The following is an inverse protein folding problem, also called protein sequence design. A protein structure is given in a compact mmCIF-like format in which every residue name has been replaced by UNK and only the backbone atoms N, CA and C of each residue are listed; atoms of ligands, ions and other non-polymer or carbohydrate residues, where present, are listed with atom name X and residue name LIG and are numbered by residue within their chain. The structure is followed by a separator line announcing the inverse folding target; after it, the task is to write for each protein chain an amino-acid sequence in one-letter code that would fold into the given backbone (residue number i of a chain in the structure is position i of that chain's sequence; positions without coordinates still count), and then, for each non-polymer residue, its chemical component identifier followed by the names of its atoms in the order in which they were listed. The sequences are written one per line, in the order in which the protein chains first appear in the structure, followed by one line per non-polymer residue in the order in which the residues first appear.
data_IF_566983270420
#
_entry.id   IF_566983270420
#
_cell.length_a   1.000
_cell.length_b   1.000
_cell.length_c   1.000
_cell.angle_alpha   90.00
_cell.angle_beta   90.00
_cell.angle_gamma   90.00
#
_symmetry.space_group_name_H-M   'P 1'
#
loop_
_entity.id
_entity.type
_entity.pdbx_description
1 polymer ?
#
# COMPACT_ATOMS: atom_id res chain seq x y z
N UNK A 1 -32.34 -46.80 32.82
CA UNK A 1 -31.35 -45.83 33.55
C UNK A 1 -30.23 -45.51 32.42
N UNK A 2 -30.05 -44.70 31.93
CA UNK A 2 -28.96 -44.31 30.88
C UNK A 2 -28.00 -43.36 30.75
N UNK A 3 -27.23 -43.05 31.14
CA UNK A 3 -26.34 -41.76 31.19
C UNK A 3 -26.38 -41.09 30.13
N UNK A 4 -26.51 -39.38 29.80
CA UNK A 4 -25.77 -38.91 29.43
C UNK A 4 -24.58 -38.52 29.38
N UNK A 5 -24.10 -38.76 27.95
CA UNK A 5 -22.27 -38.25 27.96
C UNK A 5 -22.51 -36.93 27.74
N UNK A 6 -22.12 -36.03 28.44
CA UNK A 6 -21.87 -34.32 28.63
C UNK A 6 -20.41 -34.47 27.58
N UNK A 7 -20.31 -34.16 25.91
CA UNK A 7 -19.10 -33.92 25.65
C UNK A 7 -18.85 -32.29 25.91
N UNK A 8 -17.77 -31.66 26.39
CA UNK A 8 -17.01 -30.84 26.48
C UNK A 8 -16.45 -30.00 25.59
N UNK A 9 -17.02 -29.44 24.35
CA UNK A 9 -16.51 -28.75 22.92
C UNK A 9 -15.72 -27.54 23.82
N UNK A 10 -14.07 -28.40 23.78
CA UNK A 10 -12.81 -27.14 24.16
C UNK A 10 -13.00 -26.28 22.96
N UNK A 11 -13.40 -24.75 23.14
CA UNK A 11 -13.02 -23.74 22.31
C UNK A 11 -11.30 -23.40 22.41
N UNK A 12 -11.17 -23.53 21.16
CA UNK A 12 -9.47 -23.38 21.00
C UNK A 12 -10.31 -21.57 20.91
N UNK A 13 -9.13 -20.98 21.46
CA UNK A 13 -8.86 -19.24 22.02
C UNK A 13 -8.17 -19.03 20.82
N UNK A 14 -8.08 -18.46 19.32
CA UNK A 14 -6.72 -18.28 18.79
C UNK A 14 -6.65 -16.98 19.11
N UNK A 15 -5.42 -17.32 19.35
CA UNK A 15 -4.61 -15.60 19.84
C UNK A 15 -3.95 -15.22 19.02
N UNK A 16 -4.95 -14.28 18.98
CA UNK A 16 -4.37 -12.96 18.04
C UNK A 16 -2.74 -12.45 18.09
N UNK A 17 -3.00 -12.34 16.56
CA UNK A 17 -1.27 -11.90 16.86
C UNK A 17 -0.95 -10.62 17.43
N UNK A 18 -0.22 -10.76 18.21
CA UNK A 18 0.81 -9.60 18.81
C UNK A 18 1.20 -8.35 17.83
N UNK A 19 0.55 -7.64 18.34
CA UNK A 19 0.92 -5.97 17.88
C UNK A 19 2.21 -6.25 18.21
N UNK A 20 3.16 -5.46 16.81
CA UNK A 20 4.51 -4.98 17.68
C UNK A 20 4.49 -4.08 18.14
N UNK A 21 4.92 -4.70 19.40
CA UNK A 21 5.26 -3.52 20.34
C UNK A 21 6.06 -1.90 19.52
N UNK A 22 5.44 -0.55 19.77
CA UNK A 22 5.80 0.63 19.70
C UNK A 22 7.76 0.04 20.08
N UNK A 23 8.66 0.34 19.72
CA UNK A 23 9.65 1.11 19.99
C UNK A 23 9.69 1.98 21.42
N UNK A 24 10.13 1.73 22.45
CA UNK A 24 9.81 2.55 23.26
C UNK A 24 10.39 4.30 23.22
N UNK A 25 9.45 4.73 23.15
CA UNK A 25 10.18 6.33 22.52
C UNK A 25 11.10 6.56 23.55
N UNK A 26 12.61 7.65 22.70
CA UNK A 26 13.67 8.37 23.92
C UNK A 26 12.82 8.80 25.09
N UNK A 27 13.20 8.72 26.12
CA UNK A 27 12.41 9.00 27.57
C UNK A 27 12.79 10.86 27.11
N UNK A 28 13.84 11.99 26.67
CA UNK A 28 13.94 12.53 26.25
C UNK A 28 14.54 13.18 24.88
N UNK A 29 14.25 14.26 24.23
CA UNK A 29 14.34 14.69 22.96
C UNK A 29 13.38 14.73 21.87
N UNK A 30 13.72 14.89 20.46
CA UNK A 30 12.44 14.81 19.32
C UNK A 30 13.18 13.63 18.50
N UNK A 31 12.36 13.06 18.44
CA UNK A 31 11.87 12.01 17.66
C UNK A 31 10.74 12.06 16.61
N UNK A 32 10.83 11.64 14.83
CA UNK A 32 10.00 11.19 13.91
C UNK A 32 8.91 9.95 14.53
N UNK A 33 7.88 9.85 14.22
CA UNK A 33 6.71 8.82 14.33
C UNK A 33 6.31 8.93 12.89
N UNK A 34 5.85 7.64 12.51
CA UNK A 34 4.59 7.31 11.27
C UNK A 34 3.62 6.57 11.38
N UNK A 35 2.39 6.84 10.72
CA UNK A 35 1.20 6.05 11.43
C UNK A 35 0.50 5.68 9.40
N UNK A 36 0.47 4.15 9.48
CA UNK A 36 -0.07 3.81 8.68
C UNK A 36 -1.42 3.65 8.37
N UNK A 37 -2.29 4.60 7.84
CA UNK A 37 -3.85 4.20 7.63
C UNK A 37 -3.93 3.34 6.42
N UNK A 38 -4.95 2.52 6.34
CA UNK A 38 -4.92 1.70 5.05
C UNK A 38 -6.75 0.81 5.54
N UNK A 39 -7.27 0.28 4.19
CA UNK A 39 -8.39 -0.13 3.99
C UNK A 39 -7.88 -1.24 3.35
N UNK A 40 -7.43 -2.43 4.37
CA UNK A 40 -7.07 -4.01 4.26
C UNK A 40 -5.61 -3.67 3.65
N UNK A 41 -5.35 -4.82 2.78
CA UNK A 41 -4.18 -5.43 2.06
C UNK A 41 -3.91 -5.86 0.84
N UNK A 42 -5.34 -5.21 0.13
CA UNK A 42 -5.21 -5.57 -0.97
C UNK A 42 -4.71 -4.89 -2.09
N UNK A 43 -3.88 -5.32 -3.02
CA UNK A 43 -3.09 -4.19 -4.02
C UNK A 43 -4.04 -3.44 -4.52
N UNK A 44 -3.78 -2.20 -4.81
CA UNK A 44 -4.44 -0.76 -5.55
C UNK A 44 -5.14 -0.24 -4.56
N UNK A 45 -5.31 -0.86 -3.11
CA UNK A 45 -6.05 -0.19 -2.01
C UNK A 45 -4.58 1.41 -1.95
N UNK A 46 -5.21 2.27 -1.64
CA UNK A 46 -4.06 3.75 -1.44
C UNK A 46 -4.47 3.31 -0.11
N UNK A 47 -3.26 3.94 0.37
CA UNK A 47 -2.49 3.95 1.99
C UNK A 47 -2.34 5.35 2.03
N UNK A 48 -2.32 5.76 3.88
CA UNK A 48 -1.95 7.20 3.93
C UNK A 48 -0.74 7.10 5.11
N UNK A 49 0.41 8.14 4.62
CA UNK A 49 1.03 7.83 6.08
C UNK A 49 1.29 9.05 6.55
N UNK A 50 0.90 9.08 7.85
CA UNK A 50 0.99 10.15 8.75
C UNK A 50 2.18 10.44 9.60
N UNK A 51 2.90 11.48 9.06
CA UNK A 51 4.04 11.72 9.70
C UNK A 51 3.91 12.89 10.81
N UNK A 52 4.50 12.92 12.01
CA UNK A 52 4.24 13.49 13.28
C UNK A 52 5.95 13.80 13.94
N UNK A 53 5.78 14.63 14.45
CA UNK A 53 6.90 15.02 15.29
C UNK A 53 6.60 14.93 16.75
N UNK A 54 7.27 14.17 17.58
CA UNK A 54 7.48 14.25 19.18
C UNK A 54 8.64 14.99 19.94
N UNK A 55 8.07 16.09 20.27
CA UNK A 55 9.04 16.80 21.39
C UNK A 55 9.31 16.68 22.98
N UNK A 56 9.87 16.02 23.46
CA UNK A 56 10.46 16.15 25.00
C UNK A 56 10.92 16.44 25.37
N UNK A 57 11.83 18.04 25.61
CA UNK A 57 12.43 18.61 25.58
C UNK A 57 11.86 19.83 26.38
N UNK A 58 10.44 19.96 26.90
CA UNK A 58 10.07 20.93 27.18
C UNK A 58 10.19 22.30 26.82
N UNK A 59 10.95 22.21 26.16
CA UNK A 59 10.87 23.53 24.72
C UNK A 59 10.95 23.62 23.37
N UNK A 60 10.88 24.74 23.13
CA UNK A 60 10.49 24.51 21.49
C UNK A 60 11.84 24.81 21.00
N UNK A 61 11.59 24.10 19.92
CA UNK A 61 12.61 23.00 19.09
C UNK A 61 12.64 23.88 17.98
N UNK A 62 14.16 24.57 17.18
CA UNK A 62 14.26 24.91 16.26
C UNK A 62 14.72 24.11 14.99
N UNK A 63 13.86 23.14 14.41
CA UNK A 63 14.73 22.67 13.05
C UNK A 63 14.81 23.00 12.06
N UNK A 64 16.11 23.04 11.04
CA UNK A 64 16.54 23.23 9.83
C UNK A 64 16.79 22.44 8.87
N UNK A 65 16.18 22.88 7.72
CA UNK A 65 15.84 22.25 6.34
C UNK A 65 16.67 22.66 5.14
N UNK A 66 17.35 22.39 4.87
CA UNK A 66 18.59 22.97 3.52
C UNK A 66 17.78 23.21 2.58
N UNK A 67 16.17 22.97 1.92
CA UNK A 67 15.46 22.53 1.02
C UNK A 67 13.98 22.63 1.40
N UNK A 68 12.96 23.02 0.30
CA UNK A 68 11.80 23.39 0.92
C UNK A 68 11.71 21.73 1.40
N UNK A 69 11.54 21.51 1.03
CA UNK A 69 11.52 19.71 1.59
C UNK A 69 11.83 19.61 3.19
N UNK A 70 10.80 18.90 3.81
CA UNK A 70 10.81 18.33 5.21
C UNK A 70 11.56 16.94 5.42
N UNK A 71 10.90 16.75 4.23
CA UNK A 71 10.70 14.79 4.63
C UNK A 71 10.64 14.34 3.12
N UNK A 72 11.28 13.04 3.10
CA UNK A 72 11.12 11.88 2.10
C UNK A 72 10.47 11.01 2.51
N UNK A 73 9.16 10.25 1.30
CA UNK A 73 8.96 9.19 2.21
C UNK A 73 9.24 7.87 0.56
N UNK A 74 9.35 6.82 1.25
CA UNK A 74 10.09 5.80 -0.16
C UNK A 74 9.04 4.73 0.58
N UNK A 75 8.59 3.97 -0.29
CA UNK A 75 7.98 3.11 -0.58
C UNK A 75 9.23 1.81 -0.47
N UNK A 76 9.72 1.13 -0.06
CA UNK A 76 10.88 -0.21 -0.36
C UNK A 76 10.85 -1.49 -0.78
N UNK A 77 11.22 -1.99 -1.83
CA UNK A 77 11.13 -3.62 -1.85
C UNK A 77 12.32 -4.14 -2.16
N UNK A 78 12.55 -5.18 -1.44
CA UNK A 78 13.93 -5.48 -1.62
C UNK A 78 15.31 -5.20 -1.33
N UNK A 79 14.98 -3.95 -0.81
CA UNK A 79 16.53 -2.83 0.17
C UNK A 79 15.91 -1.65 -1.48
N UNK A 80 15.68 -1.59 -2.09
CA UNK A 80 15.20 -0.82 -3.12
C UNK A 80 14.20 0.02 -3.56
N UNK A 81 14.20 1.40 -3.78
CA UNK A 81 12.73 1.91 -3.64
C UNK A 81 11.94 1.63 -4.81
N UNK A 82 10.75 1.51 -5.01
CA UNK A 82 9.54 1.37 -5.84
C UNK A 82 9.18 2.47 -6.32
N UNK A 83 9.02 3.27 -5.14
CA UNK A 83 7.85 4.59 -4.54
C UNK A 83 8.55 6.07 -3.93
N UNK A 84 9.02 7.23 -4.51
CA UNK A 84 9.10 7.55 -3.61
C UNK A 84 8.70 9.35 -4.02
N UNK A 85 7.87 9.93 -2.65
CA UNK A 85 7.45 11.07 -2.67
C UNK A 85 8.12 12.25 -3.28
N UNK A 86 9.24 12.25 -3.46
CA UNK A 86 9.94 13.14 -4.46
C UNK A 86 10.84 12.69 -6.00
N UNK A 87 9.64 11.43 -6.55
CA UNK A 87 10.24 11.35 -7.65
C UNK A 87 10.01 12.29 -8.76
N UNK A 88 10.70 12.65 -9.74
CA UNK A 88 10.65 13.63 -10.69
C UNK A 88 10.67 15.37 -9.76
N UNK A 89 10.47 15.33 -8.91
CA UNK A 89 11.06 16.60 -7.88
C UNK A 89 12.56 16.99 -7.69
N UNK A 90 12.42 18.21 -8.17
CA UNK A 90 13.76 18.71 -7.44
C UNK A 90 13.37 19.75 -6.56
N UNK A 91 14.25 19.24 -5.38
CA UNK A 91 14.52 20.46 -4.51
C UNK A 91 14.42 21.41 -4.35
N UNK A 92 13.80 22.48 -4.02
CA UNK A 92 13.81 23.90 -4.08
C UNK A 92 14.92 24.63 -3.03
N UNK A 93 15.93 24.66 -3.70
CA UNK A 93 17.17 25.21 -2.89
C UNK A 93 16.85 26.07 -1.40
N UNK A 94 15.57 26.30 -0.98
CA UNK A 94 14.96 27.40 0.08
C UNK A 94 15.39 27.19 2.03
N UNK A 95 16.12 27.71 2.82
CA UNK A 95 16.26 27.17 3.50
C UNK A 95 15.02 27.60 4.44
N UNK A 96 14.22 26.29 5.11
CA UNK A 96 13.43 26.48 6.13
C UNK A 96 13.56 26.34 7.24
N UNK A 97 12.92 26.44 8.60
CA UNK A 97 13.13 26.46 9.53
C UNK A 97 11.13 26.04 10.29
N UNK A 98 11.62 25.13 10.85
CA UNK A 98 10.34 24.51 11.58
C UNK A 98 10.42 24.83 13.02
N UNK A 99 9.60 25.04 13.69
CA UNK A 99 9.63 25.40 15.14
C UNK A 99 8.89 24.17 15.93
N UNK A 100 9.15 23.25 16.38
CA UNK A 100 8.66 21.97 17.10
C UNK A 100 8.07 22.20 18.77
N UNK A 101 6.85 23.04 18.53
CA UNK A 101 7.24 23.05 20.06
C UNK A 101 6.55 21.47 21.09
N UNK A 102 6.99 21.76 22.59
CA UNK A 102 6.66 20.43 23.35
C UNK A 102 5.29 19.78 23.39
N UNK A 103 5.29 18.50 23.08
CA UNK A 103 4.57 17.41 22.69
C UNK A 103 4.17 17.44 21.26
N UNK A 104 3.51 16.92 20.42
CA UNK A 104 3.45 16.11 19.42
C UNK A 104 3.05 17.34 18.31
N UNK A 105 3.65 17.21 16.78
CA UNK A 105 3.27 18.00 16.01
C UNK A 105 3.26 17.07 14.76
N UNK A 106 2.04 17.46 14.00
CA UNK A 106 1.63 16.88 13.00
C UNK A 106 2.21 17.45 12.42
N UNK A 107 2.85 17.01 11.00
CA UNK A 107 3.82 17.28 9.63
C UNK A 107 2.82 17.23 8.27
N UNK A 108 2.52 15.90 8.20
CA UNK A 108 1.83 15.82 6.88
C UNK A 108 1.23 14.56 7.32
N UNK A 109 0.20 14.73 5.84
CA UNK A 109 -0.30 13.34 5.27
C UNK A 109 0.28 13.09 4.04
N UNK A 110 0.52 11.94 3.56
CA UNK A 110 0.94 11.69 2.21
C UNK A 110 0.10 10.56 1.76
N UNK A 111 -0.48 10.61 0.28
CA UNK A 111 -1.48 9.20 -0.03
C UNK A 111 -0.63 8.33 -0.84
N UNK A 112 0.07 7.21 -0.79
CA UNK A 112 0.38 6.35 -1.62
C UNK A 112 -0.77 5.23 -2.58
N UNK A 113 -0.74 5.78 -3.56
CA UNK A 113 -1.75 5.04 -4.20
C UNK A 113 -1.54 3.48 -5.37
N UNK A 114 -0.53 2.89 -4.17
CA UNK A 114 -0.01 1.62 -3.85
C UNK A 114 0.22 1.06 -5.84
N UNK A 115 1.02 2.25 -6.09
CA UNK A 115 1.68 1.73 -7.45
C UNK A 115 3.07 2.39 -7.54
N UNK A 116 4.47 1.81 -8.10
CA UNK A 116 5.18 2.22 -8.21
C UNK A 116 5.42 3.61 -8.85
N UNK A 117 6.84 4.27 -9.24
CA UNK A 117 7.09 5.15 -9.74
C UNK A 117 6.65 5.21 -11.24
N UNK A 118 6.67 4.24 -11.94
CA UNK A 118 6.49 3.67 -13.48
C UNK A 118 5.19 3.31 -13.45
N UNK A 119 4.19 3.43 -12.59
CA UNK A 119 2.90 3.43 -12.08
C UNK A 119 2.41 2.10 -12.82
N UNK A 120 2.96 0.89 -12.38
CA UNK A 120 2.37 -0.20 -11.79
C UNK A 120 2.30 -0.71 -10.55
N UNK A 121 1.53 -1.80 -10.65
CA UNK A 121 0.75 -2.14 -9.02
C UNK A 121 1.43 -2.74 -8.61
N UNK A 122 1.96 -2.31 -6.95
CA UNK A 122 2.93 -3.64 -6.21
C UNK A 122 2.90 -4.83 -6.35
N UNK A 123 3.73 -5.25 -6.43
CA UNK A 123 4.01 -6.60 -6.26
C UNK A 123 3.06 -7.65 -4.85
N UNK A 124 2.46 -8.67 -4.84
CA UNK A 124 1.94 -9.30 -3.58
C UNK A 124 3.54 -9.26 -2.39
N UNK A 125 3.32 -8.75 -1.49
CA UNK A 125 4.54 -9.16 -0.76
C UNK A 125 4.80 -8.15 0.40
N UNK A 126 5.93 -8.22 0.98
CA UNK A 126 5.98 -7.45 2.29
C UNK A 126 6.70 -6.06 1.55
N UNK A 127 6.81 -4.73 2.26
CA UNK A 127 7.57 -3.70 1.76
C UNK A 127 7.66 -2.98 3.16
N UNK A 128 8.98 -1.96 2.83
CA UNK A 128 8.73 -1.23 4.13
C UNK A 128 8.45 0.02 3.43
N UNK A 129 7.97 1.35 4.56
CA UNK A 129 7.39 2.50 4.04
C UNK A 129 8.60 2.88 5.10
N UNK A 130 9.47 4.41 4.44
CA UNK A 130 10.35 4.25 4.64
C UNK A 130 10.13 6.09 5.27
N UNK A 131 10.53 6.70 6.21
CA UNK A 131 10.04 8.58 6.32
C UNK A 131 11.91 8.60 6.73
N UNK A 132 12.02 9.58 5.37
CA UNK A 132 13.81 10.19 5.80
C UNK A 132 13.22 11.64 6.11
N UNK A 133 13.60 12.49 7.33
CA UNK A 133 13.38 13.86 8.08
C UNK A 133 14.79 14.37 7.32
N UNK A 134 15.04 15.35 6.35
CA UNK A 134 15.83 16.10 5.34
C UNK A 134 16.58 17.15 6.46
N UNK A 135 16.56 17.65 7.74
CA UNK A 135 17.00 18.37 8.23
C UNK A 135 18.64 17.82 8.44
N UNK A 136 19.24 19.43 8.74
CA UNK A 136 20.76 19.85 9.06
C UNK A 136 20.92 19.43 10.09
N UNK A 137 20.37 19.90 11.22
CA UNK A 137 20.40 19.44 12.63
C UNK A 137 19.43 18.59 13.18
N UNK A 138 18.67 17.93 12.93
CA UNK A 138 17.78 16.71 13.28
C UNK A 138 17.69 15.73 11.42
N UNK A 139 17.93 14.44 11.92
CA UNK A 139 17.99 13.65 10.81
C UNK A 139 17.37 12.15 11.80
N UNK A 140 16.09 12.46 11.00
CA UNK A 140 15.77 10.80 11.58
C UNK A 140 15.05 10.04 9.92
N UNK A 141 15.14 8.49 10.74
CA UNK A 141 14.77 7.83 9.81
C UNK A 141 13.44 6.76 10.26
N UNK A 142 12.30 6.48 9.94
CA UNK A 142 11.63 5.99 10.36
C UNK A 142 11.38 5.17 9.44
N UNK A 143 11.28 3.45 9.55
CA UNK A 143 10.71 2.18 8.84
C UNK A 143 9.57 1.73 9.34
N UNK A 144 8.40 1.21 8.43
CA UNK A 144 6.89 1.27 9.15
C UNK A 144 7.25 -0.13 7.92
N UNK A 145 6.54 -1.69 8.13
CA UNK A 145 6.34 -2.59 7.34
C UNK A 145 4.83 -2.21 7.28
N UNK A 146 5.02 -3.01 5.89
CA UNK A 146 3.22 -3.21 4.96
C UNK A 146 3.48 -4.22 4.57
N UNK A 147 2.71 -5.17 4.25
CA UNK A 147 2.19 -6.12 3.30
C UNK A 147 1.25 -5.88 2.26
N UNK A 148 1.32 -6.53 1.22
CA UNK A 148 0.03 -6.66 0.21
C UNK A 148 -0.42 -7.81 -0.17
N UNK A 149 -1.45 -8.24 -0.33
CA UNK A 149 -1.91 -9.42 -0.86
C UNK A 149 -1.60 -10.07 -1.73
N UNK A 150 -2.45 -10.96 -2.27
CA UNK A 150 -2.24 -11.08 -4.00
C UNK A 150 -3.61 -11.04 -4.37
N UNK A 151 -3.79 -11.04 -5.88
CA UNK A 151 -5.13 -10.51 -6.14
C UNK A 151 -5.79 -12.07 -5.88
N UNK A 152 -7.18 -11.99 -6.35
CA UNK A 152 -7.95 -12.88 -6.22
C UNK A 152 -8.21 -13.88 -7.81
N UNK A 153 -8.18 -15.12 -8.25
CA UNK A 153 -8.47 -15.27 -9.09
C UNK A 153 -9.81 -15.08 -9.82
N UNK A 154 -9.74 -15.20 -11.57
CA UNK A 154 -10.49 -14.54 -11.73
C UNK A 154 -12.34 -15.60 -11.29
N UNK A 155 -11.97 -16.54 -11.05
CA UNK A 155 -12.85 -17.96 -10.74
C UNK A 155 -13.36 -17.85 -9.16
N UNK A 156 -12.64 -17.29 -8.73
CA UNK A 156 -13.12 -17.18 -7.19
C UNK A 156 -13.77 -15.77 -6.80
N UNK A 157 -13.46 -14.90 -7.73
CA UNK A 157 -14.13 -13.60 -7.51
C UNK A 157 -15.40 -13.63 -7.73
N UNK A 158 -15.84 -14.49 -9.11
CA UNK A 158 -17.00 -14.53 -10.05
C UNK A 158 -18.16 -15.65 -8.75
N UNK A 159 -17.27 -16.34 -8.09
CA UNK A 159 -18.25 -17.06 -6.65
C UNK A 159 -18.65 -15.57 -5.53
N UNK A 160 -18.12 -14.73 -5.87
CA UNK A 160 -18.17 -14.29 -4.22
C UNK A 160 -19.30 -12.69 -4.64
N UNK A 161 -20.29 -12.94 -3.41
CA UNK A 161 -21.38 -12.08 -3.95
C UNK A 161 -21.26 -10.35 -4.31
N UNK A 162 -22.13 -10.13 -4.87
CA UNK A 162 -22.12 -8.80 -5.92
C UNK A 162 -21.96 -7.53 -4.63
N UNK A 163 -20.98 -6.72 -4.63
CA UNK A 163 -21.18 -5.52 -4.14
C UNK A 163 -20.26 -5.92 -3.24
N UNK A 164 -19.45 -7.13 -3.18
CA UNK A 164 -18.24 -6.76 -2.64
C UNK A 164 -16.76 -6.09 -3.61
N UNK A 165 -15.92 -5.47 -3.02
CA UNK A 165 -14.79 -5.06 -3.29
C UNK A 165 -13.49 -5.94 -3.45
N UNK A 166 -12.83 -6.36 -4.60
CA UNK A 166 -11.83 -7.41 -4.98
C UNK A 166 -10.83 -6.66 -5.84
N UNK A 167 -9.72 -7.28 -5.38
CA UNK A 167 -8.81 -7.32 -6.47
C UNK A 167 -8.48 -8.30 -7.21
N UNK A 168 -8.51 -8.70 -8.77
CA UNK A 168 -8.49 -9.61 -9.67
C UNK A 168 -7.12 -9.17 -10.48
N UNK A 169 -6.64 -10.29 -11.06
CA UNK A 169 -5.28 -9.97 -12.07
C UNK A 169 -5.63 -10.69 -13.19
N UNK A 170 -5.15 -10.17 -14.37
CA UNK A 170 -5.39 -11.24 -15.48
C UNK A 170 -5.23 -10.24 -17.01
N UNK A 171 -5.32 -10.82 -18.01
CA UNK A 171 -5.12 -10.50 -19.34
C UNK A 171 -6.54 -9.71 -20.06
N UNK A 172 -5.99 -8.34 -20.06
CA UNK A 172 -7.27 -7.84 -20.60
C UNK A 172 -7.28 -8.18 -22.38
N UNK A 173 -8.69 -8.27 -22.58
CA UNK A 173 -8.82 -8.00 -24.21
C UNK A 173 -10.20 -7.79 -24.57
N UNK A 174 -10.70 -6.99 -26.20
CA UNK A 174 -11.92 -6.96 -25.97
C UNK A 174 -12.08 -8.24 -27.14
N UNK A 175 -13.54 -8.82 -26.94
CA UNK A 175 -14.83 -9.41 -27.51
C UNK A 175 -15.85 -9.00 -28.04
N UNK A 176 -15.38 -8.98 -29.00
CA UNK A 176 -17.28 -8.13 -29.67
C UNK A 176 -17.53 -6.71 -29.47
N UNK A 177 -16.24 -5.91 -28.52
CA UNK A 177 -16.43 -4.74 -28.16
C UNK A 177 -16.47 -4.59 -26.61
N UNK A 178 -16.56 -5.53 -25.88
CA UNK A 178 -16.79 -5.89 -24.65
C UNK A 178 -15.52 -5.96 -23.89
N UNK A 179 -15.10 -4.78 -23.27
CA UNK A 179 -14.01 -4.92 -22.65
C UNK A 179 -14.04 -6.68 -21.35
N UNK A 180 -12.70 -7.49 -21.71
CA UNK A 180 -12.77 -8.41 -20.63
C UNK A 180 -11.59 -8.88 -19.39
N UNK A 181 -11.68 -9.51 -18.97
CA UNK A 181 -10.31 -9.65 -18.48
C UNK A 181 -10.27 -11.36 -18.16
N UNK A 182 -8.91 -12.05 -18.43
CA UNK A 182 -8.76 -13.29 -18.38
C UNK A 182 -7.62 -13.79 -17.64
N UNK A 183 -7.90 -14.79 -16.77
CA UNK A 183 -6.63 -15.86 -16.42
C UNK A 183 -6.75 -16.96 -16.56
N UNK A 184 -5.93 -17.69 -15.73
CA UNK A 184 -5.54 -19.18 -15.94
C UNK A 184 -7.42 -19.98 -15.83
N UNK A 185 -8.29 -19.18 -15.02
CA UNK A 185 -9.06 -19.73 -14.24
C UNK A 185 -10.40 -19.26 -15.05
N UNK A 186 -10.55 -18.57 -15.16
CA UNK A 186 -12.04 -18.13 -15.77
C UNK A 186 -11.63 -16.62 -16.59
N UNK A 187 -12.88 -16.00 -17.59
CA UNK A 187 -13.26 -14.76 -17.73
C UNK A 187 -13.79 -14.15 -17.35
N UNK A 188 -13.75 -12.74 -17.41
CA UNK A 188 -14.91 -11.86 -16.49
C UNK A 188 -14.97 -10.49 -17.73
N UNK A 189 -16.34 -10.14 -17.62
CA UNK A 189 -16.44 -8.73 -18.44
C UNK A 189 -16.29 -7.68 -17.67
N UNK A 190 -15.68 -6.84 -18.25
CA UNK A 190 -15.40 -5.66 -17.18
C UNK A 190 -16.35 -4.78 -17.54
N UNK A 191 -16.74 -3.71 -16.60
CA UNK A 191 -17.36 -2.21 -16.72
C UNK A 191 -16.78 -1.04 -18.09
N UNK A 192 -15.96 -1.36 -17.84
CA UNK A 192 -14.88 -0.27 -18.59
C UNK A 192 -13.54 -1.08 -19.24
N UNK A 193 -13.02 -0.22 -20.20
CA UNK A 193 -11.81 -1.43 -21.02
C UNK A 193 -10.13 -0.68 -19.84
N UNK A 194 -9.45 -1.60 -19.90
CA UNK A 194 -7.98 -1.56 -18.87
C UNK A 194 -7.19 -1.02 -20.00
N UNK A 195 -6.34 -0.43 -19.24
CA UNK A 195 -5.40 -0.20 -20.76
C UNK A 195 -4.88 -1.19 -21.78
N UNK A 196 -5.05 -1.04 -23.06
CA UNK A 196 -4.62 -2.40 -23.92
C UNK A 196 -3.33 -2.18 -24.68
N UNK A 197 -2.73 -2.67 -23.70
CA UNK A 197 -0.89 -3.69 -24.03
C UNK A 197 -1.11 -4.71 -24.26
N UNK A 198 -1.21 -5.73 -25.45
CA UNK A 198 -1.26 -6.68 -25.90
C UNK A 198 -0.15 -7.88 -24.33
N UNK A 199 -0.37 -8.61 -24.00
CA UNK A 199 0.01 -9.54 -23.53
C UNK A 199 1.18 -9.06 -22.28
N UNK A 200 0.63 -8.29 -21.53
CA UNK A 200 0.73 -7.86 -20.19
C UNK A 200 -0.60 -8.33 -19.06
N UNK A 201 -0.19 -8.87 -18.07
CA UNK A 201 -1.03 -9.18 -16.84
C UNK A 201 -1.32 -7.19 -16.48
N UNK A 202 -2.72 -7.29 -16.17
CA UNK A 202 -3.14 -6.03 -15.49
C UNK A 202 -3.56 -6.76 -14.22
N UNK A 203 -3.18 -5.56 -12.84
CA UNK A 203 -4.15 -5.89 -11.39
C UNK A 203 -5.34 -4.90 -11.57
N UNK A 204 -6.54 -5.11 -11.41
CA UNK A 204 -7.82 -4.30 -11.32
C UNK A 204 -8.68 -4.41 -10.47
N UNK A 205 -8.69 -3.50 -9.36
CA UNK A 205 -9.42 -3.25 -7.68
C UNK A 205 -10.85 -2.72 -8.61
N UNK A 206 -12.12 -3.35 -7.56
CA UNK A 206 -13.38 -2.54 -7.86
C UNK A 206 -14.11 -3.61 -7.51
N UNK A 207 -15.08 -3.55 -7.88
CA UNK A 207 -15.99 -4.72 -7.39
C UNK A 207 -17.23 -5.35 -8.38
N UNK A 208 -17.46 -6.12 -7.90
CA UNK A 208 -18.59 -7.53 -8.69
C UNK A 208 -19.87 -7.03 -8.69
N UNK A 209 -20.31 -7.20 -9.53
CA UNK A 209 -21.91 -6.57 -10.40
C UNK A 209 -22.97 -7.63 -10.93
N UNK A 210 -23.79 -7.29 -11.13
CA UNK A 210 -24.65 -8.02 -11.81
C UNK A 210 -25.76 -7.22 -12.95
N UNK A 211 -25.58 -7.77 -13.79
CA UNK A 211 -26.24 -7.02 -14.80
C UNK A 211 -27.50 -8.33 -15.54
N UNK A 212 -28.20 -8.15 -14.96
CA UNK A 212 -29.07 -9.43 -15.35
C UNK A 212 -28.67 -10.78 -15.30
N UNK A 213 -28.52 -11.78 -16.34
CA UNK A 213 -27.64 -12.97 -15.75
C UNK A 213 -26.19 -13.08 -15.30
N UNK A 214 -25.42 -11.73 -15.97
CA UNK A 214 -24.03 -11.72 -16.48
C UNK A 214 -23.38 -10.70 -15.09
N UNK A 215 -22.41 -11.46 -14.90
CA UNK A 215 -21.42 -10.88 -13.75
C UNK A 215 -20.31 -9.99 -14.01
N UNK A 216 -20.47 -8.54 -13.63
CA UNK A 216 -19.82 -7.86 -14.59
C UNK A 216 -19.00 -7.22 -13.35
N UNK A 217 -17.33 -7.10 -13.40
CA UNK A 217 -16.21 -6.55 -13.01
C UNK A 217 -16.50 -4.85 -13.25
N UNK A 218 -16.86 -3.99 -12.23
CA UNK A 218 -16.89 -2.52 -12.13
C UNK A 218 -15.70 -2.30 -11.75
N UNK A 219 -15.18 -1.73 -12.65
CA UNK A 219 -13.52 -1.25 -12.57
C UNK A 219 -13.46 -0.06 -11.95
N UNK A 220 -13.11 0.11 -10.99
CA UNK A 220 -12.34 1.30 -9.88
C UNK A 220 -10.96 1.62 -10.18
N UNK A 221 -10.32 1.09 -10.57
CA UNK A 221 -8.63 1.42 -10.60
C UNK A 221 -7.64 0.25 -11.54
N UNK A 222 -6.94 0.04 -11.99
CA UNK A 222 -6.31 -0.63 -12.49
C UNK A 222 -4.85 -0.46 -13.10
N UNK A 223 -3.67 -1.23 -13.14
CA UNK A 223 -2.88 -0.94 -13.29
C UNK A 223 -2.17 -2.35 -13.82
N UNK A 224 -0.60 -2.31 -15.07
CA UNK A 224 -0.24 -3.54 -15.07
C UNK A 224 1.21 -3.55 -13.74
N UNK A 225 0.79 -4.92 -13.59
CA UNK A 225 1.36 -5.65 -12.62
C UNK A 225 2.53 -5.30 -12.62
N UNK A 226 3.14 -5.54 -11.55
CA UNK A 226 4.52 -5.63 -11.26
C UNK A 226 5.71 -6.72 -11.95
N UNK A 227 5.94 -6.99 -13.15
CA UNK A 227 7.18 -7.52 -13.04
C UNK A 227 7.97 -7.66 -12.43
N UNK A 228 8.77 -8.42 -11.35
CA UNK A 228 9.66 -8.74 -11.05
C UNK A 228 11.18 -8.43 -12.22
N UNK A 229 11.42 -7.74 -12.33
CA UNK A 229 12.09 -7.41 -13.75
C UNK A 229 13.12 -8.42 -13.96
N UNK A 230 12.89 -9.36 -15.19
CA UNK A 230 14.56 -9.86 -15.66
C UNK A 230 15.16 -9.46 -15.81
N UNK A 231 16.65 -9.49 -14.88
CA UNK A 231 17.84 -9.53 -15.16
C UNK A 231 17.70 -8.84 -16.21
N UNK A 232 18.53 -7.42 -16.48
CA UNK A 232 18.89 -6.55 -17.36
C UNK A 232 20.01 -7.38 -18.19
N UNK A 233 19.43 -7.67 -19.46
CA UNK A 233 20.10 -8.78 -20.78
C UNK A 233 21.69 -7.90 -20.28
N UNK A 234 22.78 -8.94 -20.21
CA UNK A 234 23.95 -8.73 -20.74
C UNK A 234 24.33 -7.78 -22.06
N UNK A 235 24.37 -6.69 -22.68
CA UNK A 235 24.66 -5.91 -23.76
C UNK A 235 25.53 -6.96 -24.23
N UNK A 236 25.29 -7.16 -26.00
CA UNK A 236 26.43 -7.74 -26.59
C UNK A 236 28.15 -6.99 -26.69
#
# INVERSE_FOLDING_TARGET
MTRAEFAAAAIAAAAAPASPRPTAAPARGIWADITLQREGTALLAPFTVAIALHNATGHVMHLRFPTADLFRVDVMHDDAPVWSSVTGHKPIPITRQLDVPPGLLRLAQVIVDSTTDDRRAFAPGKYIVRVAMLGTNFGAIVDKEIAFDPPDTISRALATKPGTVLTIAGEPYIDGGTPRLRDATATIRLSRAVGIRPNLTYVVRGFLDAVGDERVFDVGRSAPAFENNPTPSPNP
#
